data_IF_910898870067
#
_entry.id   IF_910898870067
#
_cell.length_a   1.000
_cell.length_b   1.000
_cell.length_c   1.000
_cell.angle_alpha   90.00
_cell.angle_beta   90.00
_cell.angle_gamma   90.00
#
_symmetry.space_group_name_H-M   'P 1'
#
loop_
_entity.id
_entity.type
_entity.pdbx_description
1 polymer ?
#
# COMPACT_ATOMS: atom_id res chain seq x y z
N UNK A 1 -2.29 -9.38 -8.99
CA UNK A 1 -1.16 -8.47 -8.63
C UNK A 1 -0.47 -8.81 -7.44
N UNK A 2 1.29 -8.90 -7.52
CA UNK A 2 1.60 -8.73 -6.66
C UNK A 2 2.48 -7.95 -5.84
N UNK A 3 2.46 -7.24 -4.62
CA UNK A 3 3.07 -6.57 -4.25
C UNK A 3 4.53 -6.71 -3.25
N UNK A 4 5.55 -5.95 -3.89
CA UNK A 4 6.73 -6.32 -3.58
C UNK A 4 7.11 -5.31 -2.38
N UNK A 5 7.72 -5.50 -1.67
CA UNK A 5 8.13 -4.76 -0.70
C UNK A 5 7.05 -4.30 1.14
N UNK A 6 5.85 -4.99 0.11
CA UNK A 6 4.33 -3.89 1.31
C UNK A 6 4.79 -3.99 2.51
N UNK A 7 5.57 -5.14 3.26
CA UNK A 7 5.80 -5.41 4.34
C UNK A 7 6.61 -3.93 5.03
N UNK A 8 7.54 -3.11 4.08
CA UNK A 8 8.12 -2.49 4.53
C UNK A 8 7.91 -0.98 4.74
N UNK A 9 6.28 -1.08 4.53
CA UNK A 9 4.88 0.08 4.48
C UNK A 9 5.35 0.30 6.31
N UNK A 10 5.29 -0.35 6.89
CA UNK A 10 5.09 -0.80 8.64
C UNK A 10 5.60 -1.85 9.03
N UNK A 11 6.94 -1.56 9.22
CA UNK A 11 7.43 -2.82 8.98
C UNK A 11 7.97 -3.43 10.53
N UNK A 12 7.92 -4.45 10.98
CA UNK A 12 7.77 -5.45 12.23
C UNK A 12 6.44 -4.83 12.94
N UNK A 13 5.46 -4.84 12.87
CA UNK A 13 4.23 -4.23 12.78
C UNK A 13 3.72 -5.99 13.67
N UNK A 14 4.17 -6.10 15.03
CA UNK A 14 3.68 -7.37 15.84
C UNK A 14 2.42 -6.96 16.72
N UNK A 15 1.45 -8.01 16.68
CA UNK A 15 0.24 -7.96 17.48
C UNK A 15 1.03 -8.67 19.05
N UNK A 16 0.67 -7.96 19.74
CA UNK A 16 0.43 -8.81 21.20
C UNK A 16 -0.60 -8.69 21.93
N UNK A 17 -1.25 -9.46 22.49
CA UNK A 17 -2.45 -9.37 23.00
C UNK A 17 -2.51 -9.03 24.58
N UNK A 18 -1.72 -8.81 25.31
CA UNK A 18 -1.58 -8.66 26.53
C UNK A 18 -1.21 -6.84 26.73
N UNK A 19 -0.91 -6.23 25.32
CA UNK A 19 -0.63 -4.31 24.92
C UNK A 19 -1.65 -4.15 24.39
N UNK A 20 -2.77 -5.20 23.96
CA UNK A 20 -3.96 -4.60 23.53
C UNK A 20 -4.78 -4.80 24.39
N UNK A 21 -4.52 -5.43 24.88
CA UNK A 21 -5.75 -5.33 26.58
C UNK A 21 -5.50 -4.41 27.58
N UNK A 22 -4.33 -3.87 27.89
CA UNK A 22 -3.94 -2.56 28.43
C UNK A 22 -4.43 -1.22 27.13
N UNK A 23 -3.64 -0.64 26.23
CA UNK A 23 -4.08 0.01 25.88
C UNK A 23 -5.75 -0.03 24.98
N UNK A 24 -6.73 -0.96 25.02
CA UNK A 24 -7.86 -0.71 24.96
C UNK A 24 -8.24 0.10 26.16
N UNK A 25 -7.99 -0.06 27.80
CA UNK A 25 -8.31 0.66 28.49
C UNK A 25 -8.18 1.90 28.56
N UNK A 26 -7.17 2.39 27.92
CA UNK A 26 -6.83 3.84 27.59
C UNK A 26 -7.43 4.34 26.28
N UNK A 27 -8.26 3.44 25.89
CA UNK A 27 -9.31 4.17 24.34
C UNK A 27 -8.49 3.86 23.03
N UNK A 28 -7.47 2.94 23.32
CA UNK A 28 -6.76 2.82 22.11
C UNK A 28 -6.87 1.55 21.25
N UNK A 29 -7.18 1.30 20.24
CA UNK A 29 -7.79 -0.13 19.95
C UNK A 29 -6.91 -0.93 19.65
N UNK A 30 -6.00 -0.40 18.87
CA UNK A 30 -4.69 -1.75 18.88
C UNK A 30 -3.30 -0.72 18.74
N UNK A 31 -2.07 -1.35 18.96
CA UNK A 31 -0.97 -0.29 19.49
C UNK A 31 -0.07 -1.15 18.58
N UNK A 32 0.58 -1.41 17.41
CA UNK A 32 1.58 -1.87 16.77
C UNK A 32 2.89 -2.21 17.59
N UNK A 33 3.44 -3.32 18.08
CA UNK A 33 4.68 -3.36 18.52
C UNK A 33 5.83 -3.43 17.61
N UNK A 34 6.66 -2.25 17.40
CA UNK A 34 7.66 -1.99 16.28
C UNK A 34 8.54 -0.98 16.63
N UNK A 35 8.90 -0.75 15.32
CA UNK A 35 10.04 0.28 15.57
C UNK A 35 9.55 2.01 15.77
N UNK A 36 8.19 1.60 15.11
CA UNK A 36 6.87 2.64 15.03
C UNK A 36 7.07 3.11 16.97
N UNK A 37 6.39 2.25 17.43
CA UNK A 37 6.28 2.30 18.77
C UNK A 37 7.10 2.96 19.51
N UNK A 38 8.56 3.55 19.57
CA UNK A 38 9.17 3.58 20.16
C UNK A 38 9.00 5.33 20.36
N UNK A 39 8.07 5.77 18.56
CA UNK A 39 7.56 6.94 18.20
C UNK A 39 6.70 7.41 18.69
N UNK A 40 5.54 6.87 19.22
CA UNK A 40 4.28 6.84 20.03
C UNK A 40 4.39 7.92 21.31
N UNK A 41 4.90 8.30 22.09
CA UNK A 41 5.53 9.10 23.13
C UNK A 41 5.50 10.23 22.78
N UNK A 42 6.54 10.26 21.24
CA UNK A 42 6.49 11.59 20.97
C UNK A 42 5.68 12.17 20.14
N UNK A 43 5.04 11.47 19.62
CA UNK A 43 3.39 11.68 18.73
C UNK A 43 2.61 10.67 18.79
N UNK A 44 1.48 10.57 19.56
CA UNK A 44 0.61 9.56 19.89
C UNK A 44 -0.26 8.72 18.14
N UNK A 45 -0.12 9.89 17.65
CA UNK A 45 -0.95 9.13 16.32
C UNK A 45 0.05 8.44 15.15
N UNK A 46 1.56 7.95 15.52
CA UNK A 46 2.14 8.09 14.61
C UNK A 46 2.49 6.68 14.05
N UNK A 47 1.69 5.69 14.73
CA UNK A 47 0.88 3.96 14.38
C UNK A 47 0.20 4.06 13.11
N UNK A 48 -0.35 5.31 12.79
CA UNK A 48 -0.94 5.30 11.23
C UNK A 48 -0.19 6.29 9.71
N UNK A 49 1.33 6.32 10.65
CA UNK A 49 2.71 6.63 9.51
C UNK A 49 3.22 5.85 8.58
N UNK A 50 2.93 5.70 7.58
CA UNK A 50 3.75 4.71 6.63
C UNK A 50 4.85 5.32 6.09
N UNK A 51 6.08 4.03 6.46
CA UNK A 51 7.39 4.13 6.03
C UNK A 51 7.79 4.59 4.41
N UNK A 52 8.21 5.21 3.57
CA UNK A 52 8.32 5.63 2.24
C UNK A 52 9.34 4.10 1.74
N UNK A 53 8.55 2.94 1.85
CA UNK A 53 8.58 2.02 1.16
C UNK A 53 8.52 2.21 -0.29
N UNK A 54 9.67 1.38 -1.24
CA UNK A 54 9.51 0.98 -2.52
C UNK A 54 8.60 0.00 -2.99
N UNK A 55 7.41 0.32 -3.10
CA UNK A 55 6.49 -0.41 -3.82
C UNK A 55 6.32 -0.99 -5.03
N UNK A 56 6.77 -2.12 -5.34
CA UNK A 56 6.45 -2.84 -6.72
C UNK A 56 5.73 -3.33 -6.90
N UNK A 57 4.66 -3.05 -7.87
CA UNK A 57 3.32 -3.92 -8.41
C UNK A 57 3.59 -4.44 -9.67
N UNK A 58 3.49 -6.00 -9.51
CA UNK A 58 3.51 -6.84 -10.44
C UNK A 58 2.70 -7.47 -11.22
N UNK A 59 2.37 -7.35 -12.09
CA UNK A 59 1.68 -7.85 -13.15
C UNK A 59 1.05 -9.45 -12.82
N UNK A 60 0.26 -10.19 -12.43
CA UNK A 60 0.84 -11.97 -12.73
C UNK A 60 -0.19 -12.20 -13.95
N UNK A 61 -0.12 -13.38 -14.09
CA UNK A 61 -0.61 -14.09 -15.18
C UNK A 61 -2.14 -14.50 -14.91
N UNK A 62 -3.03 -14.88 -15.68
CA UNK A 62 -4.02 -14.84 -15.58
C UNK A 62 -4.32 -16.62 -15.87
N UNK A 63 -5.09 -16.60 -14.19
CA UNK A 63 -4.58 -17.96 -14.03
C UNK A 63 -6.28 -18.63 -14.13
N UNK A 64 -6.74 -19.69 -15.27
CA UNK A 64 -7.82 -19.81 -15.76
C UNK A 64 -8.65 -21.39 -14.90
N UNK A 65 -8.86 -21.38 -14.04
CA UNK A 65 -9.20 -22.36 -12.83
C UNK A 65 -9.80 -24.03 -14.20
N UNK A 66 -10.72 -23.24 -15.18
CA UNK A 66 -11.49 -24.16 -15.76
C UNK A 66 -10.57 -24.95 -17.17
N UNK A 67 -9.63 -24.06 -16.94
CA UNK A 67 -8.75 -24.88 -18.17
C UNK A 67 -7.45 -25.82 -17.48
N UNK A 68 -7.83 -25.87 -16.76
CA UNK A 68 -6.71 -26.55 -15.53
C UNK A 68 -7.45 -28.19 -15.36
N UNK A 69 -9.09 -28.37 -14.89
CA UNK A 69 -9.81 -29.27 -14.59
C UNK A 69 -10.61 -29.72 -15.74
N UNK A 70 -10.41 -30.57 -16.07
CA UNK A 70 -11.45 -30.88 -17.30
C UNK A 70 -12.33 -32.37 -17.04
N UNK A 71 -13.39 -31.48 -15.60
CA UNK A 71 -14.64 -31.92 -15.44
C UNK A 71 -15.29 -31.46 -15.20
N UNK A 72 -16.53 -31.04 -15.60
CA UNK A 72 -17.78 -30.54 -15.09
C UNK A 72 -17.58 -29.98 -13.52
N UNK A 73 -18.13 -28.82 -13.18
CA UNK A 73 -18.33 -28.50 -11.89
C UNK A 73 -18.75 -29.46 -10.44
N UNK A 74 -19.72 -29.61 -11.33
CA UNK A 74 -20.71 -30.99 -10.28
C UNK A 74 -20.00 -32.63 -9.99
N UNK A 75 -18.89 -32.85 -10.63
CA UNK A 75 -18.18 -34.14 -10.21
C UNK A 75 -16.73 -33.59 -10.16
N UNK A 76 -16.70 -32.66 -9.37
CA UNK A 76 -15.35 -32.24 -8.67
C UNK A 76 -15.45 -32.72 -7.05
N UNK A 77 -14.10 -33.46 -6.70
CA UNK A 77 -14.42 -33.75 -5.37
C UNK A 77 -13.81 -32.06 -4.59
N UNK A 78 -14.16 -32.34 -3.33
CA UNK A 78 -13.62 -31.42 -2.40
C UNK A 78 -12.29 -31.68 -2.21
N UNK A 79 -11.78 -33.12 -2.38
CA UNK A 79 -10.10 -33.19 -2.38
C UNK A 79 -9.60 -32.48 -3.57
N UNK A 80 -10.20 -32.85 -5.15
CA UNK A 80 -9.43 -32.34 -6.15
C UNK A 80 -9.23 -30.51 -6.13
N UNK A 81 -10.60 -30.35 -5.42
CA UNK A 81 -10.40 -28.48 -5.11
C UNK A 81 -9.34 -27.93 -4.17
N UNK A 82 -9.27 -28.92 -3.19
CA UNK A 82 -8.47 -28.39 -2.65
C UNK A 82 -6.78 -28.47 -3.12
N UNK A 83 -6.76 -29.37 -3.86
CA UNK A 83 -5.38 -29.67 -4.59
C UNK A 83 -5.31 -28.23 -5.55
N UNK A 84 -6.59 -28.39 -6.23
CA UNK A 84 -6.36 -27.24 -7.44
C UNK A 84 -6.13 -25.41 -6.69
N UNK A 85 -7.09 -25.22 -5.58
CA UNK A 85 -5.90 -24.26 -4.72
C UNK A 85 -5.01 -24.49 -4.80
N UNK A 86 -4.51 -25.39 -3.83
CA UNK A 86 -2.88 -25.85 -3.65
C UNK A 86 -1.98 -25.02 -4.57
N UNK A 87 -2.20 -26.10 -6.02
CA UNK A 87 -1.45 -25.53 -7.02
C UNK A 87 -1.26 -24.23 -7.41
N UNK A 88 -2.81 -23.45 -7.41
CA UNK A 88 -2.88 -22.07 -7.60
C UNK A 88 -1.94 -21.06 -7.00
N UNK A 89 -2.18 -21.60 -5.88
CA UNK A 89 -1.56 -20.66 -4.05
C UNK A 89 -0.10 -21.17 -4.84
N UNK A 90 0.43 -22.11 -4.82
CA UNK A 90 1.93 -22.25 -5.20
C UNK A 90 2.39 -21.28 -6.39
N UNK A 91 1.63 -21.47 -7.71
CA UNK A 91 2.28 -20.94 -8.66
C UNK A 91 2.31 -18.98 -8.33
N UNK A 92 0.77 -18.94 -7.32
CA UNK A 92 1.12 -17.17 -7.49
C UNK A 92 2.11 -17.13 -6.12
N UNK A 93 2.26 -17.81 -5.49
CA UNK A 93 3.70 -17.62 -4.19
C UNK A 93 5.21 -17.94 -4.95
N UNK A 94 4.98 -19.09 -6.08
CA UNK A 94 6.31 -18.62 -6.85
C UNK A 94 6.35 -17.62 -7.29
N UNK A 95 5.16 -16.81 -8.00
CA UNK A 95 5.65 -15.57 -8.93
C UNK A 95 5.95 -14.76 -7.98
N UNK A 96 5.37 -14.15 -6.87
CA UNK A 96 5.52 -12.99 -6.02
C UNK A 96 7.26 -13.71 -5.41
N UNK A 97 7.88 -14.86 -5.00
CA UNK A 97 9.53 -15.36 -4.75
C UNK A 97 10.15 -14.59 -6.05
N UNK A 98 9.75 -14.73 -7.37
CA UNK A 98 10.27 -14.40 -8.23
C UNK A 98 10.27 -12.75 -8.57
N UNK A 99 9.27 -12.50 -8.35
CA UNK A 99 9.07 -10.48 -8.18
C UNK A 99 9.99 -9.83 -7.07
N UNK A 100 10.23 -10.61 -6.25
CA UNK A 100 11.05 -10.17 -4.66
C UNK A 100 12.49 -10.17 -4.94
N UNK A 101 12.77 -11.69 -5.49
CA UNK A 101 14.03 -11.80 -6.35
C UNK A 101 14.49 -10.63 -7.10
N UNK A 102 13.86 -10.30 -8.26
CA UNK A 102 13.69 -9.37 -8.94
C UNK A 102 14.11 -7.76 -8.40
N UNK A 103 12.98 -7.36 -7.16
CA UNK A 103 12.32 -5.99 -7.20
C UNK A 103 12.98 -5.54 -5.28
N UNK A 104 13.23 -6.63 -5.15
CA UNK A 104 13.14 -6.62 -3.28
C UNK A 104 13.91 -6.10 -2.45
N UNK A 105 15.60 -6.04 -3.16
CA UNK A 105 17.03 -5.78 -2.79
C UNK A 105 17.05 -4.61 -2.30
N UNK A 106 16.16 -3.61 -2.44
CA UNK A 106 16.17 -2.26 -1.71
C UNK A 106 15.05 -1.48 -1.21
N UNK A 107 13.97 -2.24 -0.10
CA UNK A 107 12.94 -1.45 -0.11
C UNK A 107 13.10 -0.19 0.55
N UNK A 108 13.92 -0.12 1.51
CA UNK A 108 14.31 1.63 1.19
C UNK A 108 15.23 2.04 0.29
N UNK A 109 14.73 2.94 -0.82
CA UNK A 109 16.07 3.77 -1.17
C UNK A 109 15.66 5.11 -1.02
N UNK A 110 16.48 5.88 0.07
CA UNK A 110 17.03 7.49 0.39
C UNK A 110 17.47 8.04 -0.70
N UNK A 111 18.33 7.70 -1.47
CA UNK A 111 18.55 8.58 -2.33
C UNK A 111 17.62 8.52 -3.93
N UNK A 112 17.22 7.61 -4.13
CA UNK A 112 15.80 7.54 -5.23
C UNK A 112 14.98 8.43 -4.68
N UNK A 113 14.51 8.38 -2.94
CA UNK A 113 13.39 9.35 -2.66
C UNK A 113 14.05 11.07 -3.09
N UNK A 114 15.13 10.64 -2.00
CA UNK A 114 15.50 12.69 -2.39
C UNK A 114 15.60 13.09 -3.99
N UNK A 115 16.05 12.30 -4.53
CA UNK A 115 16.38 12.59 -5.68
C UNK A 115 15.13 12.90 -6.74
N UNK A 116 14.17 12.08 -5.78
CA UNK A 116 12.77 12.21 -6.48
C UNK A 116 12.20 13.80 -6.29
N UNK A 117 11.99 13.89 -4.91
CA UNK A 117 11.82 14.93 -4.10
C UNK A 117 12.49 16.39 -5.06
N UNK A 118 13.79 16.55 -5.18
CA UNK A 118 14.74 17.27 -5.62
C UNK A 118 14.21 17.66 -7.48
N UNK A 119 13.75 16.66 -7.89
CA UNK A 119 13.18 16.47 -9.15
C UNK A 119 11.72 17.28 -9.39
N UNK A 120 11.28 17.28 -8.59
CA UNK A 120 9.69 17.91 -7.95
C UNK A 120 9.26 18.64 -7.11
N UNK A 121 10.41 19.60 -7.13
CA UNK A 121 10.37 20.75 -5.89
C UNK A 121 9.05 21.42 -5.87
N UNK A 122 8.95 21.95 -7.33
CA UNK A 122 7.86 22.81 -7.28
C UNK A 122 6.28 22.00 -7.09
N UNK A 123 6.00 20.30 -6.75
CA UNK A 123 4.85 20.26 -6.10
C UNK A 123 5.27 19.62 -4.64
N UNK A 124 6.69 19.81 -3.91
CA UNK A 124 6.91 19.97 -2.69
C UNK A 124 5.74 20.06 -1.52
N UNK A 125 5.12 21.30 -2.22
CA UNK A 125 4.62 22.01 -0.72
C UNK A 125 2.77 20.84 -0.85
N UNK A 126 2.68 19.91 -1.99
CA UNK A 126 1.67 19.07 -1.95
C UNK A 126 1.50 17.83 -1.36
N UNK A 127 2.85 17.64 -1.26
CA UNK A 127 3.37 16.24 0.29
C UNK A 127 2.71 16.88 1.33
N UNK A 128 2.75 18.20 1.46
CA UNK A 128 2.11 18.35 3.33
C UNK A 128 0.25 18.47 3.16
N UNK A 129 0.10 18.12 3.79
CA UNK A 129 -1.20 18.15 3.80
C UNK A 129 -1.65 19.68 4.47
N UNK A 130 -0.99 20.52 4.64
CA UNK A 130 -1.45 21.58 4.74
C UNK A 130 -1.73 22.24 3.07
N UNK A 131 -1.66 21.96 2.47
CA UNK A 131 -1.77 22.28 1.21
C UNK A 131 -2.88 21.40 0.31
N UNK A 132 -3.39 20.34 1.12
CA UNK A 132 -3.97 19.49 0.26
C UNK A 132 -5.49 20.26 0.17
N UNK A 133 -6.11 21.36 1.22
CA UNK A 133 -7.41 22.02 0.61
C UNK A 133 -7.42 22.66 -0.55
N UNK A 134 -6.62 23.10 -1.33
CA UNK A 134 -5.72 23.64 -2.46
C UNK A 134 -6.25 23.16 -3.48
N UNK A 135 -5.84 21.64 -3.05
CA UNK A 135 -5.49 20.58 -4.29
C UNK A 135 -7.40 19.88 -4.37
N UNK A 136 -8.07 19.79 -3.02
CA UNK A 136 -9.29 19.66 -3.18
C UNK A 136 -10.33 20.91 -3.22
N UNK A 137 -10.01 21.82 -3.33
CA UNK A 137 -10.68 23.20 -4.25
C UNK A 137 -10.83 23.35 -5.44
N UNK A 138 -9.42 23.16 -6.18
CA UNK A 138 -9.09 22.53 -7.58
C UNK A 138 -9.73 21.55 -8.67
N UNK A 139 -9.87 20.37 -7.69
CA UNK A 139 -10.73 19.22 -7.77
C UNK A 139 -11.78 19.29 -8.06
N UNK A 140 -12.92 19.77 -6.78
CA UNK A 140 -13.98 20.44 -6.89
C UNK A 140 -14.41 21.08 -8.04
N UNK A 141 -14.01 22.21 -8.08
CA UNK A 141 -13.85 23.09 -8.62
C UNK A 141 -14.23 22.95 -10.70
N UNK A 142 -13.02 21.47 -10.88
CA UNK A 142 -13.07 20.37 -12.37
C UNK A 142 -14.12 19.59 -12.46
N UNK A 143 -14.49 18.98 -11.17
CA UNK A 143 -15.56 17.94 -10.85
C UNK A 143 -16.80 18.97 -11.39
N UNK A 144 -17.68 20.08 -10.98
CA UNK A 144 -18.29 20.49 -11.17
C UNK A 144 -18.22 21.05 -12.74
N UNK A 145 -17.10 20.77 -13.33
CA UNK A 145 -17.11 21.44 -15.51
C UNK A 145 -16.94 20.38 -15.64
N UNK A 146 -16.75 18.77 -15.70
CA UNK A 146 -16.70 17.68 -15.88
C UNK A 146 -15.26 17.28 -16.18
N UNK A 147 -14.06 18.43 -16.09
CA UNK A 147 -12.54 18.24 -16.72
C UNK A 147 -11.77 17.74 -15.69
N UNK A 148 -11.96 16.77 -14.70
CA UNK A 148 -11.56 16.03 -13.66
C UNK A 148 -10.02 15.54 -14.63
N UNK A 149 -9.96 14.95 -15.66
CA UNK A 149 -8.62 15.01 -16.41
C UNK A 149 -7.65 16.26 -16.83
N UNK A 150 -8.25 16.88 -16.94
CA UNK A 150 -7.47 18.41 -16.81
C UNK A 150 -6.51 18.91 -15.18
N UNK A 151 -6.95 18.40 -14.29
CA UNK A 151 -5.79 18.87 -13.03
C UNK A 151 -3.94 18.63 -13.00
N UNK A 152 -4.18 19.63 -13.27
CA UNK A 152 -2.83 20.52 -13.12
C UNK A 152 -2.31 21.45 -11.43
N UNK A 153 -2.01 20.55 -10.63
CA UNK A 153 -1.94 20.62 -9.50
C UNK A 153 -0.47 21.96 -9.56
N UNK A 154 -0.64 23.20 -9.22
CA UNK A 154 0.30 24.29 -8.93
C UNK A 154 -0.07 24.75 -7.74
N UNK A 155 0.95 26.01 -6.90
CA UNK A 155 0.75 26.20 -5.50
C UNK A 155 -0.54 26.99 -5.63
N UNK A 156 -0.16 27.95 -6.99
CA UNK A 156 -1.65 28.82 -7.27
C UNK A 156 -2.62 28.37 -7.46
N UNK A 157 -2.88 27.01 -7.44
CA UNK A 157 -4.15 26.63 -8.02
C UNK A 157 -5.54 26.72 -6.97
N UNK A 158 -5.37 26.83 -5.49
CA UNK A 158 -5.77 27.72 -4.51
C UNK A 158 -6.61 28.62 -4.63
N UNK A 159 -5.35 29.98 -4.79
CA UNK A 159 -5.77 30.68 -4.46
C UNK A 159 -6.44 31.90 -6.04
N UNK A 160 -6.88 31.26 -7.09
CA UNK A 160 -7.83 32.17 -7.96
C UNK A 160 -9.21 31.24 -7.61
N UNK A 161 -9.60 31.09 -6.15
CA UNK A 161 -11.02 30.81 -6.06
C UNK A 161 -11.71 32.24 -5.40
#
# INVERSE_FOLDING_TARGET
FATVNGEYINPYNLESRALNWLTKKIGIPFLPVGLITLLVPLQPWMFYFCFPARLTYVMGQRIRPYEIIDKPYEEISESEFHRLATQIKQEMQGSLNDAVAKYGRKPYNIPHLLGTWRRRLGKFPFFLPFFWPSIFSEFNRLSKKGRVHALKVNIFSGIKA
#
